data_IF_269391526640
#
_entry.id   IF_269391526640
#
_cell.length_a   1.000
_cell.length_b   1.000
_cell.length_c   1.000
_cell.angle_alpha   90.00
_cell.angle_beta   90.00
_cell.angle_gamma   90.00
#
_symmetry.space_group_name_H-M   'P 1'
#
loop_
_entity.id
_entity.type
_entity.pdbx_description
1 polymer ?
#
# COMPACT_ATOMS: atom_id res chain seq x y z
N UNK A 1 22.62 1.61 -14.63
CA UNK A 1 21.86 0.86 -13.78
C UNK A 1 20.95 1.49 -12.96
N UNK A 2 20.29 2.39 -12.40
CA UNK A 2 19.73 2.83 -11.66
C UNK A 2 18.38 2.58 -10.98
N UNK A 3 17.44 2.17 -9.81
CA UNK A 3 15.98 1.73 -9.99
C UNK A 3 15.42 3.31 -10.08
N UNK A 4 14.11 3.85 -10.45
CA UNK A 4 13.76 4.25 -10.14
C UNK A 4 12.50 4.13 -9.34
N UNK A 5 12.89 3.74 -8.37
CA UNK A 5 11.80 4.08 -7.00
C UNK A 5 10.90 4.98 -7.13
N UNK A 6 9.48 4.91 -7.33
CA UNK A 6 8.57 5.76 -6.95
C UNK A 6 8.88 6.40 -5.45
N UNK A 7 9.75 6.65 -4.69
CA UNK A 7 9.73 7.29 -3.89
C UNK A 7 8.98 8.86 -3.90
N UNK A 8 7.51 8.61 -3.54
CA UNK A 8 7.32 9.54 -3.40
C UNK A 8 8.21 10.38 -2.03
N UNK A 9 8.85 10.83 -2.23
CA UNK A 9 9.14 12.18 -1.39
C UNK A 9 7.75 13.41 -1.58
N UNK A 10 7.50 13.50 -0.44
CA UNK A 10 6.28 14.74 -0.46
C UNK A 10 6.73 15.31 -0.39
N UNK A 11 7.13 16.04 -1.80
CA UNK A 11 6.78 17.45 -2.03
C UNK A 11 5.57 17.79 -1.92
N UNK A 12 5.48 18.76 -0.92
CA UNK A 12 4.44 19.64 -0.69
C UNK A 12 3.83 19.99 -2.08
N UNK A 13 2.66 19.83 -2.59
CA UNK A 13 2.07 20.43 -3.47
C UNK A 13 1.13 21.50 -2.32
N UNK A 14 2.44 22.30 -2.49
CA UNK A 14 1.36 23.59 -2.13
C UNK A 14 0.65 23.94 -3.23
N UNK A 15 -0.52 23.14 -3.32
CA UNK A 15 -1.72 24.05 -4.23
C UNK A 15 -2.15 24.76 -3.18
N UNK A 16 -2.33 26.42 -3.82
CA UNK A 16 -2.75 27.60 -3.67
C UNK A 16 -4.69 27.22 -2.99
N UNK A 17 -4.26 26.68 -1.47
CA UNK A 17 -6.34 26.82 -1.33
C UNK A 17 -6.18 28.64 -0.76
N UNK A 18 -6.24 29.72 -1.41
CA UNK A 18 -6.93 30.67 -0.80
C UNK A 18 -8.55 30.30 0.13
N UNK A 19 -8.13 29.66 1.31
CA UNK A 19 -9.76 29.31 1.86
C UNK A 19 -9.18 30.48 3.06
N UNK A 20 -9.93 31.32 3.11
CA UNK A 20 -10.74 32.23 3.89
C UNK A 20 -10.51 32.10 5.23
N UNK A 21 -9.96 32.02 6.48
CA UNK A 21 -9.58 31.81 7.64
C UNK A 21 -11.61 32.75 7.64
N UNK A 22 -12.27 32.10 8.61
CA UNK A 22 -13.42 32.21 9.73
C UNK A 22 -13.75 31.04 10.12
N UNK A 23 -14.09 30.81 11.35
CA UNK A 23 -14.51 30.24 12.16
C UNK A 23 -13.73 28.83 12.85
N UNK A 24 -13.64 28.88 14.46
CA UNK A 24 -13.47 27.96 15.36
C UNK A 24 -14.18 26.50 15.56
N UNK A 25 -14.13 25.36 16.43
CA UNK A 25 -14.01 24.23 16.71
C UNK A 25 -14.99 23.37 15.93
N UNK A 26 -14.01 22.41 15.09
CA UNK A 26 -14.63 20.92 15.05
C UNK A 26 -13.42 20.00 14.80
N UNK A 27 -12.95 19.39 15.64
CA UNK A 27 -11.64 18.18 15.20
C UNK A 27 -11.62 17.94 13.68
N UNK A 28 -10.77 18.56 13.90
CA UNK A 28 -9.95 18.01 12.28
C UNK A 28 -9.78 16.74 12.20
N UNK A 29 -10.25 15.87 12.36
CA UNK A 29 -10.77 14.47 11.76
C UNK A 29 -10.04 14.33 10.12
N UNK A 30 -8.78 14.91 10.37
CA UNK A 30 -8.15 14.25 8.96
C UNK A 30 -8.23 12.38 8.41
N UNK A 31 -10.11 12.23 7.89
CA UNK A 31 -10.19 11.09 7.52
C UNK A 31 -9.17 10.87 6.61
N UNK A 32 -7.90 10.02 6.32
CA UNK A 32 -7.04 9.90 5.37
C UNK A 32 -8.12 8.49 4.41
N UNK A 33 -8.32 9.71 3.37
CA UNK A 33 -8.68 9.19 2.24
C UNK A 33 -7.42 7.74 2.10
N UNK A 34 -7.84 6.68 1.89
CA UNK A 34 -6.94 5.81 1.45
C UNK A 34 -6.95 6.34 0.02
N UNK A 35 -5.46 7.03 -0.45
CA UNK A 35 -5.57 7.17 -1.76
C UNK A 35 -5.32 5.52 -2.93
N UNK A 36 -6.24 5.58 -3.34
CA UNK A 36 -6.26 4.30 -4.72
C UNK A 36 -5.47 4.84 -6.08
N UNK A 37 -6.02 5.91 -5.93
CA UNK A 37 -5.37 6.52 -7.84
C UNK A 37 -4.39 7.52 -7.77
N UNK A 38 -3.45 7.43 -7.91
CA UNK A 38 -1.95 7.97 -8.08
C UNK A 38 -1.97 9.60 -9.46
N UNK A 39 -2.62 9.24 -10.33
CA UNK A 39 -2.94 10.05 -11.48
C UNK A 39 -4.35 10.28 -11.79
N UNK A 40 -4.26 11.86 -11.97
CA UNK A 40 -6.32 12.00 -12.75
C UNK A 40 -6.77 11.35 -14.08
N UNK A 41 -7.60 10.68 -14.06
CA UNK A 41 -7.87 9.97 -15.39
C UNK A 41 -7.44 10.93 -16.53
N UNK A 42 -7.54 9.91 -17.83
CA UNK A 42 -7.34 10.38 -19.50
C UNK A 42 -8.60 11.09 -19.55
N UNK A 43 -8.85 11.41 -20.81
CA UNK A 43 -9.89 11.92 -21.28
C UNK A 43 -10.80 11.05 -21.62
N UNK A 44 -11.06 9.40 -21.66
CA UNK A 44 -11.44 7.76 -21.44
C UNK A 44 -12.43 8.45 -19.95
N UNK A 45 -12.11 9.02 -19.25
CA UNK A 45 -12.32 8.75 -17.74
C UNK A 45 -12.46 7.31 -17.28
N UNK A 46 -11.25 6.73 -17.51
CA UNK A 46 -10.76 5.56 -16.91
C UNK A 46 -9.96 6.11 -15.51
N UNK A 47 -9.87 5.67 -14.42
CA UNK A 47 -8.65 5.95 -12.98
C UNK A 47 -7.65 5.40 -13.09
N UNK A 48 -6.58 5.99 -12.96
CA UNK A 48 -5.14 5.29 -12.97
C UNK A 48 -5.00 4.95 -11.70
N UNK A 49 -5.00 3.54 -11.29
CA UNK A 49 -5.00 2.83 -10.09
C UNK A 49 -3.50 2.94 -9.57
N UNK A 50 -3.55 3.16 -8.50
CA UNK A 50 -1.92 3.36 -7.79
C UNK A 50 -1.39 1.73 -7.65
N UNK A 51 0.17 1.59 -6.88
CA UNK A 51 0.46 0.51 -6.47
C UNK A 51 -0.21 -0.22 -5.64
N UNK A 52 -0.68 -1.82 -5.77
CA UNK A 52 -1.78 -2.23 -4.96
C UNK A 52 -2.92 -2.18 -5.29
N UNK A 53 -3.60 -1.59 -5.88
CA UNK A 53 -5.08 -1.66 -6.62
C UNK A 53 -5.37 -1.89 -8.33
N UNK A 54 -6.53 -2.49 -8.20
CA UNK A 54 -6.46 -2.88 -9.42
C UNK A 54 -7.70 -2.26 -10.30
N UNK A 55 -7.92 -2.21 -12.04
CA UNK A 55 -8.79 -1.27 -12.28
C UNK A 55 -10.18 -2.77 -12.12
N UNK A 56 -11.36 -2.49 -11.85
CA UNK A 56 -12.73 -3.29 -11.98
C UNK A 56 -13.69 -2.07 -11.82
N UNK A 57 -14.42 -2.27 -12.36
CA UNK A 57 -15.68 -1.05 -13.00
C UNK A 57 -15.14 0.01 -13.00
N UNK A 58 -14.59 0.30 -13.52
CA UNK A 58 -14.14 2.00 -13.49
C UNK A 58 -14.04 2.47 -12.41
N UNK A 59 -13.27 1.58 -10.78
CA UNK A 59 -13.02 1.15 -9.69
C UNK A 59 -11.62 0.70 -9.35
N UNK A 60 -10.88 1.60 -8.51
CA UNK A 60 -9.30 0.90 -8.16
C UNK A 60 -9.97 -0.08 -6.71
N UNK A 61 -10.20 -1.17 -6.76
CA UNK A 61 -9.76 -2.05 -6.23
C UNK A 61 -8.82 -2.98 -5.55
N UNK A 62 -8.67 -2.58 -4.14
CA UNK A 62 -7.47 -3.53 -3.71
C UNK A 62 -7.09 -4.71 -3.88
N UNK A 63 -5.60 -5.34 -3.83
CA UNK A 63 -5.29 -6.34 -4.59
C UNK A 63 -5.24 -7.28 -2.77
N UNK A 64 -5.43 -8.74 -3.69
CA UNK A 64 -5.15 -9.40 -2.35
C UNK A 64 -3.82 -9.18 -1.72
N UNK A 65 -4.11 -9.28 -0.13
CA UNK A 65 -2.94 -9.43 0.74
C UNK A 65 -1.47 -10.47 0.02
N UNK A 66 -0.65 -9.93 0.02
CA UNK A 66 0.75 -10.32 -0.88
C UNK A 66 1.39 -10.09 -1.75
N UNK A 67 0.05 -9.44 -2.71
CA UNK A 67 0.12 -9.16 -3.90
C UNK A 67 -0.13 -7.57 -4.61
N UNK A 68 0.95 -7.05 -5.12
CA UNK A 68 0.63 -6.05 -5.80
C UNK A 68 0.31 -6.07 -7.46
N UNK A 69 -0.65 -4.86 -7.87
CA UNK A 69 -0.49 -4.50 -9.29
C UNK A 69 0.78 -3.05 -9.38
N UNK A 70 2.01 -3.40 -10.19
CA UNK A 70 2.47 -2.07 -9.94
C UNK A 70 2.35 -1.28 -11.37
N UNK A 71 1.44 -1.62 -12.04
CA UNK A 71 0.90 -0.97 -13.64
C UNK A 71 -0.64 -1.52 -13.94
N UNK A 72 -1.38 -0.61 -13.94
CA UNK A 72 -3.29 -0.74 -14.18
C UNK A 72 -3.59 -2.27 -15.18
N UNK A 73 -2.10 -2.46 -15.95
CA UNK A 73 -2.66 -3.94 -16.77
C UNK A 73 -2.39 -5.40 -15.85
N UNK A 74 -1.69 -5.15 -15.11
CA UNK A 74 -1.27 -6.82 -14.27
C UNK A 74 -2.35 -7.00 -12.68
N UNK A 75 -3.16 -7.89 -13.15
CA UNK A 75 -4.34 -8.12 -11.94
C UNK A 75 -3.92 -8.70 -10.82
N UNK A 76 -2.91 -8.10 -9.92
CA UNK A 76 -2.75 -8.27 -8.88
C UNK A 76 -1.57 -10.18 -8.67
N UNK A 77 -1.30 -10.00 -9.92
CA UNK A 77 -0.57 -11.34 -10.35
C UNK A 77 1.03 -11.17 -9.48
N UNK A 78 1.57 -10.44 -9.35
CA UNK A 78 3.10 -10.26 -8.36
C UNK A 78 3.00 -10.11 -7.29
N UNK A 79 3.76 -11.17 -6.72
CA UNK A 79 3.82 -11.37 -4.96
C UNK A 79 4.89 -10.40 -4.61
N UNK A 80 4.49 -9.90 -3.39
CA UNK A 80 5.36 -9.02 -2.67
C UNK A 80 6.93 -9.36 -2.46
N UNK A 81 7.38 -8.63 -3.10
CA UNK A 81 9.27 -8.74 -2.48
C UNK A 81 9.84 -9.01 -1.60
N UNK A 82 10.51 -10.12 -0.93
CA UNK A 82 11.01 -9.86 0.30
C UNK A 82 11.42 -8.81 0.59
N UNK A 83 11.75 -8.26 1.54
CA UNK A 83 11.31 -8.94 3.19
C UNK A 83 9.76 -8.84 3.47
N UNK A 84 9.17 -8.52 2.00
CA UNK A 84 7.91 -7.35 2.39
C UNK A 84 6.58 -8.56 2.28
N UNK A 85 5.71 -8.40 3.58
CA UNK A 85 4.63 -9.12 3.18
C UNK A 85 2.77 -8.55 3.21
N UNK A 86 1.85 -9.05 3.36
CA UNK A 86 0.53 -9.36 3.86
C UNK A 86 0.07 -7.93 2.70
N UNK A 87 -1.31 -7.18 3.89
CA UNK A 87 -2.06 -6.03 2.75
C UNK A 87 -0.78 -5.25 2.35
N UNK A 88 -0.80 -4.59 0.91
CA UNK A 88 0.05 -3.57 0.52
C UNK A 88 1.54 -4.16 0.74
N UNK A 89 2.05 -4.87 1.12
CA UNK A 89 3.15 -5.38 1.35
C UNK A 89 3.68 -4.50 2.70
N UNK A 90 3.03 -3.97 3.83
CA UNK A 90 3.07 -3.40 4.89
C UNK A 90 3.92 -4.12 5.69
N UNK A 91 3.71 -5.76 6.10
CA UNK A 91 4.54 -6.15 6.76
C UNK A 91 5.94 -6.61 6.38
N UNK A 92 7.04 -7.13 7.47
CA UNK A 92 8.17 -7.18 7.33
C UNK A 92 8.57 -8.71 7.64
N UNK A 93 9.62 -9.29 7.02
CA UNK A 93 9.75 -10.38 7.48
C UNK A 93 11.21 -10.32 8.39
N UNK A 94 11.50 -10.89 9.08
CA UNK A 94 12.59 -11.31 9.96
C UNK A 94 13.26 -12.52 9.92
N UNK A 95 12.39 -13.44 9.50
CA UNK A 95 13.22 -15.22 8.96
C UNK A 95 14.21 -15.04 7.69
N UNK A 96 14.33 -16.05 7.11
CA UNK A 96 15.21 -16.38 5.75
C UNK A 96 13.97 -15.83 4.73
N UNK A 97 14.57 -15.90 3.77
CA UNK A 97 14.07 -15.38 2.33
C UNK A 97 13.03 -16.46 1.93
N UNK A 98 14.05 -17.66 2.02
CA UNK A 98 13.02 -19.24 1.83
C UNK A 98 11.71 -19.65 2.53
N UNK A 99 11.95 -18.78 3.78
CA UNK A 99 10.89 -19.27 4.88
C UNK A 99 9.69 -17.74 4.92
N UNK A 100 9.67 -16.56 4.26
CA UNK A 100 8.79 -15.27 3.92
C UNK A 100 8.12 -15.88 3.07
N UNK A 101 7.08 -15.96 3.28
CA UNK A 101 5.31 -16.15 2.70
C UNK A 101 4.90 -14.80 2.23
N UNK A 102 5.08 -14.23 0.88
CA UNK A 102 4.15 -13.30 0.90
C UNK A 102 3.08 -12.62 1.48
N UNK A 103 2.08 -13.57 1.75
CA UNK A 103 1.05 -13.99 2.33
C UNK A 103 1.07 -13.58 3.93
N UNK A 104 2.01 -14.38 4.48
CA UNK A 104 1.52 -14.44 6.06
C UNK A 104 2.83 -14.27 6.40
N UNK A 105 3.88 -13.55 6.06
CA UNK A 105 5.24 -13.59 6.11
C UNK A 105 5.81 -14.84 7.06
N UNK A 106 6.15 -14.91 8.32
CA UNK A 106 7.33 -16.11 8.71
C UNK A 106 6.51 -17.18 9.42
N UNK A 107 6.93 -18.18 9.38
CA UNK A 107 6.05 -19.02 10.39
C UNK A 107 6.25 -18.69 11.78
N UNK A 108 5.30 -18.91 12.48
CA UNK A 108 5.50 -18.68 13.83
C UNK A 108 5.61 -20.07 14.74
N UNK A 109 7.10 -19.86 14.97
CA UNK A 109 7.51 -20.62 15.42
C UNK A 109 6.79 -20.70 16.86
N UNK A 110 5.87 -22.03 17.47
CA UNK A 110 5.29 -21.83 18.70
C UNK A 110 6.22 -22.63 19.68
N UNK A 111 7.25 -21.60 20.19
CA UNK A 111 7.70 -22.07 21.49
C UNK A 111 7.20 -22.46 22.74
N UNK A 112 5.77 -22.95 22.34
CA UNK A 112 5.02 -23.00 23.20
C UNK A 112 5.65 -24.40 24.17
N UNK A 113 6.96 -24.74 24.44
CA UNK A 113 7.38 -26.26 25.19
C UNK A 113 8.53 -25.82 26.27
N UNK A 114 8.62 -24.56 26.05
CA UNK A 114 10.39 -23.99 26.84
C UNK A 114 10.07 -23.04 28.03
N UNK A 115 8.82 -22.38 27.93
CA UNK A 115 8.49 -21.05 28.88
C UNK A 115 7.52 -21.65 30.41
N UNK A 116 6.65 -23.54 30.31
CA UNK A 116 6.39 -23.88 30.99
C UNK A 116 7.20 -24.66 32.31
N UNK A 117 8.68 -24.43 32.25
CA UNK A 117 9.58 -25.16 32.89
C UNK A 117 11.05 -23.94 32.95
N UNK A 118 10.78 -22.96 33.42
CA UNK A 118 11.63 -22.47 33.98
C UNK A 118 11.20 -21.11 35.08
#
# INVERSE_FOLDING_TARGET
MKERLCLHRQRRQHHDHLVALLLPTLHSVSIGILQSTCRPPGTDGIPFCCPFYFLENNTCEECPPGYINPTSDINCSLPCSYPSYGARCEGRCNCSKEDCHHVFGCPVTMNVYLEYNS
#
